data_IF_056148614741
#
_entry.id   IF_056148614741
#
_cell.length_a   1.000
_cell.length_b   1.000
_cell.length_c   1.000
_cell.angle_alpha   90.00
_cell.angle_beta   90.00
_cell.angle_gamma   90.00
#
_symmetry.space_group_name_H-M   'P 1'
#
loop_
_entity.id
_entity.type
_entity.pdbx_description
1 polymer ?
#
# COMPACT_ATOMS: atom_id res chain seq x y z
N UNK A 1 -26.39 -21.54 -33.65
CA UNK A 1 -25.33 -21.54 -32.72
C UNK A 1 -25.37 -20.18 -32.25
N UNK A 2 -24.33 -20.57 -30.98
CA UNK A 2 -23.93 -20.11 -29.86
C UNK A 2 -22.79 -18.66 -29.63
N UNK A 3 -23.27 -17.62 -29.37
CA UNK A 3 -22.83 -16.96 -29.66
C UNK A 3 -21.92 -16.89 -28.16
N UNK A 4 -20.48 -16.43 -27.74
CA UNK A 4 -19.93 -16.60 -26.61
C UNK A 4 -19.25 -14.54 -26.42
N UNK A 5 -19.61 -14.00 -25.13
CA UNK A 5 -19.24 -13.16 -24.77
C UNK A 5 -18.00 -13.17 -24.29
N UNK A 6 -17.20 -12.45 -24.98
CA UNK A 6 -15.76 -12.01 -24.29
C UNK A 6 -16.04 -10.54 -24.68
N UNK A 7 -15.97 -9.22 -24.13
CA UNK A 7 -15.86 -8.75 -23.65
C UNK A 7 -16.06 -7.40 -22.47
N UNK A 8 -15.76 -7.76 -21.28
CA UNK A 8 -16.04 -6.62 -20.48
C UNK A 8 -15.08 -6.71 -18.97
N UNK A 9 -13.54 -7.34 -19.43
CA UNK A 9 -13.14 -7.86 -18.40
C UNK A 9 -11.98 -6.91 -17.94
N UNK A 10 -11.68 -6.04 -18.32
CA UNK A 10 -10.86 -5.08 -17.72
C UNK A 10 -11.66 -3.62 -17.04
N UNK A 11 -12.05 -3.27 -17.38
CA UNK A 11 -13.03 -2.07 -16.41
C UNK A 11 -13.18 -2.66 -14.70
N UNK A 12 -13.48 -3.97 -14.88
CA UNK A 12 -13.68 -4.05 -13.64
C UNK A 12 -12.15 -4.83 -12.64
N UNK A 13 -11.52 -5.16 -13.66
CA UNK A 13 -10.30 -5.47 -13.04
C UNK A 13 -9.31 -4.32 -12.36
N UNK A 14 -9.23 -3.26 -13.18
CA UNK A 14 -8.73 -1.59 -13.00
C UNK A 14 -9.29 -1.01 -11.20
N UNK A 15 -11.24 -1.54 -11.63
CA UNK A 15 -11.48 -0.93 -10.37
C UNK A 15 -11.30 -1.69 -8.75
N UNK A 16 -10.65 -3.01 -8.98
CA UNK A 16 -10.41 -3.93 -8.02
C UNK A 16 -8.82 -3.78 -7.86
N UNK A 17 -8.26 -3.09 -8.87
CA UNK A 17 -6.36 -2.24 -8.24
C UNK A 17 -6.84 -1.56 -7.55
N UNK A 18 -7.71 -0.59 -8.42
CA UNK A 18 -7.78 0.99 -7.90
C UNK A 18 -8.28 0.38 -6.50
N UNK A 19 -9.18 -0.51 -6.08
CA UNK A 19 -9.49 -0.80 -4.66
C UNK A 19 -8.70 -1.54 -3.57
N UNK A 20 -7.69 -2.16 -3.99
CA UNK A 20 -6.94 -2.60 -3.34
C UNK A 20 -5.77 -1.99 -3.57
N UNK A 21 -5.10 -0.65 -4.22
CA UNK A 21 -3.78 0.24 -3.87
C UNK A 21 -5.00 1.17 -2.56
N UNK A 22 -6.24 1.97 -2.68
CA UNK A 22 -7.06 2.56 -1.58
C UNK A 22 -6.71 1.62 -0.02
N UNK A 23 -6.85 0.17 -0.26
CA UNK A 23 -6.79 -0.61 0.42
C UNK A 23 -5.20 -0.17 1.74
N UNK A 24 -3.92 -0.67 0.45
CA UNK A 24 -2.76 -0.57 0.64
C UNK A 24 -1.99 1.34 1.54
N UNK A 25 -3.02 1.39 0.46
CA UNK A 25 -2.81 3.42 1.24
C UNK A 25 -3.07 3.59 2.66
N UNK A 26 -4.33 3.17 3.07
CA UNK A 26 -5.00 2.76 4.93
C UNK A 26 -4.21 2.25 5.64
N UNK A 27 -3.56 0.89 5.00
CA UNK A 27 -2.74 0.50 5.90
C UNK A 27 -1.47 1.06 6.41
N UNK A 28 -0.71 1.80 5.11
CA UNK A 28 0.75 2.40 5.37
C UNK A 28 0.36 3.82 6.75
N UNK A 29 -1.26 4.22 6.35
CA UNK A 29 -1.43 5.24 7.15
C UNK A 29 -1.47 4.69 8.60
N UNK A 30 -2.32 3.85 8.71
CA UNK A 30 -2.51 3.37 9.97
C UNK A 30 -1.35 3.33 10.70
N UNK A 31 -0.25 2.14 10.23
CA UNK A 31 1.20 1.57 10.26
C UNK A 31 2.26 2.91 10.86
N UNK A 32 1.98 3.89 10.04
CA UNK A 32 2.48 5.25 10.28
C UNK A 32 1.69 5.91 11.95
N UNK A 33 0.39 5.72 12.02
CA UNK A 33 0.06 6.17 13.17
C UNK A 33 0.59 5.16 14.55
N UNK A 34 0.16 4.14 14.30
CA UNK A 34 0.98 3.18 15.50
C UNK A 34 2.17 3.26 15.80
N UNK A 35 3.03 3.65 14.73
CA UNK A 35 4.62 4.07 14.76
C UNK A 35 4.61 5.42 15.97
N UNK A 36 4.00 6.10 15.40
CA UNK A 36 4.06 7.32 16.37
C UNK A 36 3.18 7.13 17.25
N UNK A 37 2.74 6.41 17.83
CA UNK A 37 2.49 6.22 19.49
C UNK A 37 3.22 5.47 20.02
N UNK A 38 4.50 4.96 19.53
CA UNK A 38 5.37 4.43 20.16
C UNK A 38 7.03 5.08 20.98
N UNK A 39 7.03 4.93 21.92
CA UNK A 39 8.57 5.72 22.29
C UNK A 39 9.17 5.91 20.58
N UNK A 40 10.38 6.84 20.96
CA UNK A 40 11.21 6.72 19.95
C UNK A 40 12.60 5.88 20.35
N UNK A 41 12.61 5.50 21.26
CA UNK A 41 13.60 4.40 22.02
C UNK A 41 13.40 3.19 21.58
N UNK A 42 11.85 2.56 21.34
CA UNK A 42 11.98 1.38 21.05
C UNK A 42 12.08 0.63 19.79
N UNK A 43 12.93 0.22 20.09
CA UNK A 43 13.16 -1.09 18.66
C UNK A 43 11.90 -1.72 17.99
N UNK A 44 12.11 -1.67 16.37
CA UNK A 44 11.23 -1.37 15.67
C UNK A 44 11.61 -2.44 14.49
N UNK A 45 10.83 -3.37 13.96
CA UNK A 45 11.38 -4.79 12.91
C UNK A 45 10.69 -4.14 11.23
N UNK A 46 11.37 -4.16 10.45
CA UNK A 46 11.19 -3.89 8.98
C UNK A 46 11.24 -5.84 8.73
N UNK A 47 9.57 -5.94 8.25
CA UNK A 47 9.79 -7.48 7.35
C UNK A 47 10.21 -7.46 5.92
N UNK A 48 10.86 -8.17 5.52
CA UNK A 48 11.11 -8.53 4.10
C UNK A 48 10.76 -9.91 3.88
N UNK A 49 10.01 -10.61 3.07
CA UNK A 49 9.74 -12.03 3.12
C UNK A 49 9.56 -12.62 4.94
N UNK A 50 10.91 -13.08 4.91
CA UNK A 50 10.52 -13.77 5.83
C UNK A 50 12.15 -13.95 6.93
N UNK A 51 12.78 -12.51 6.72
CA UNK A 51 13.35 -11.69 6.90
C UNK A 51 13.30 -10.20 8.01
N UNK A 52 13.37 -10.40 9.18
CA UNK A 52 12.87 -9.45 9.76
C UNK A 52 14.43 -8.26 10.41
N UNK A 53 14.53 -7.03 9.80
CA UNK A 53 15.50 -6.51 10.23
C UNK A 53 14.83 -4.86 11.03
N UNK A 54 16.17 -5.49 12.09
CA UNK A 54 15.49 -4.27 13.45
C UNK A 54 15.88 -2.75 12.71
N UNK A 55 15.30 -1.50 13.09
CA UNK A 55 14.93 -0.36 12.49
C UNK A 55 14.97 0.48 13.81
N UNK A 56 14.49 1.68 13.62
CA UNK A 56 14.51 2.76 15.07
C UNK A 56 12.73 2.92 14.19
N UNK A 57 12.07 3.51 15.24
CA UNK A 57 11.01 4.27 14.79
C UNK A 57 11.19 5.28 13.75
N UNK A 58 11.54 6.09 13.87
CA UNK A 58 11.91 7.06 12.96
C UNK A 58 12.34 6.87 11.47
N UNK A 59 13.21 5.71 11.06
CA UNK A 59 13.59 5.16 9.66
C UNK A 59 12.44 4.25 9.00
N UNK A 60 11.50 3.82 10.22
CA UNK A 60 10.26 3.03 9.86
C UNK A 60 9.25 4.05 9.39
N UNK A 61 9.13 4.79 10.34
CA UNK A 61 8.12 6.41 9.80
C UNK A 61 8.21 6.69 8.55
N UNK A 62 9.51 7.12 8.25
CA UNK A 62 10.05 7.86 6.89
C UNK A 62 9.90 6.64 5.94
N UNK A 63 9.82 5.30 6.03
CA UNK A 63 10.04 4.25 5.08
C UNK A 63 8.19 4.09 4.83
N UNK A 64 7.68 4.15 5.75
CA UNK A 64 5.95 3.81 5.77
C UNK A 64 5.46 5.30 4.88
N UNK A 65 5.92 6.41 5.15
CA UNK A 65 5.69 7.84 4.25
C UNK A 65 6.50 7.83 3.08
N UNK A 66 7.02 7.00 2.25
CA UNK A 66 7.58 7.23 0.81
C UNK A 66 6.45 5.85 0.28
N UNK A 67 6.34 4.74 1.22
CA UNK A 67 5.16 4.04 0.46
C UNK A 67 3.97 4.50 0.51
N UNK A 68 3.42 5.44 1.20
CA UNK A 68 2.19 6.63 1.38
C UNK A 68 2.26 6.86 0.33
N UNK A 69 3.42 7.83 -0.04
CA UNK A 69 3.73 9.67 -1.24
C UNK A 69 3.44 7.80 -3.10
N UNK A 70 4.12 6.94 -2.85
CA UNK A 70 4.18 6.29 -4.29
C UNK A 70 2.81 5.53 -4.48
N UNK A 71 2.32 4.90 -3.34
CA UNK A 71 0.51 4.34 -3.75
C UNK A 71 -0.96 5.33 -3.96
N UNK A 72 0.11 6.47 -3.88
CA UNK A 72 -0.95 7.37 -4.12
C UNK A 72 -0.97 7.74 -5.22
N UNK A 73 0.32 8.04 -5.00
CA UNK A 73 1.16 8.39 -6.88
C UNK A 73 0.48 7.27 -7.78
N UNK A 74 0.73 6.32 -8.00
CA UNK A 74 0.07 5.15 -8.94
C UNK A 74 -1.71 5.08 -8.41
N UNK A 75 -1.74 5.10 -7.46
CA UNK A 75 -3.38 5.56 -7.91
C UNK A 75 -4.16 6.71 -8.43
N UNK A 76 -3.17 8.12 -8.55
CA UNK A 76 -3.36 9.17 -9.34
C UNK A 76 -3.82 9.01 -10.77
N UNK A 77 -2.90 8.15 -11.51
CA UNK A 77 -2.40 7.56 -12.44
C UNK A 77 -3.66 6.72 -12.84
N UNK A 78 -3.73 5.72 -12.60
CA UNK A 78 -4.99 5.03 -12.33
C UNK A 78 -6.58 5.38 -12.50
N UNK A 79 -6.73 6.51 -11.83
CA UNK A 79 -8.13 7.36 -11.77
C UNK A 79 -8.01 8.42 -12.73
N UNK A 80 -6.91 9.33 -13.97
CA UNK A 80 -6.77 9.61 -14.66
C UNK A 80 -6.81 9.25 -16.32
N UNK A 81 -6.75 7.56 -15.96
CA UNK A 81 -6.93 7.06 -17.11
C UNK A 81 -8.69 6.43 -17.51
#
# INVERSE_FOLDING_TARGET
MPTTPTYGSSSLLESDSQRHLVKEVRSHEVAIAELNNLPASRAVYQRNGNLFFRTTVQKATASEQKQVDMVKSKLQILSSS
#
